data_IF_415835572337
#
_entry.id   IF_415835572337
#
_cell.length_a   1.000
_cell.length_b   1.000
_cell.length_c   1.000
_cell.angle_alpha   90.00
_cell.angle_beta   90.00
_cell.angle_gamma   90.00
#
_symmetry.space_group_name_H-M   'P 1'
#
loop_
_entity.id
_entity.type
_entity.pdbx_description
1 polymer ?
#
# COMPACT_ATOMS: atom_id res chain seq x y z
N UNK A 1 32.11 4.68 -5.20
CA UNK A 1 32.12 3.64 -3.64
C UNK A 1 30.68 3.66 -2.83
N UNK A 2 29.69 4.97 -3.16
CA UNK A 2 28.12 4.45 -3.31
C UNK A 2 27.59 3.27 -3.14
N UNK A 3 27.24 2.55 -4.72
CA UNK A 3 27.06 1.58 -5.02
C UNK A 3 27.95 0.28 -4.11
N UNK A 4 28.96 0.27 -4.06
CA UNK A 4 29.39 -0.89 -2.93
C UNK A 4 28.42 -0.40 -1.44
N UNK A 5 28.03 0.25 -1.11
CA UNK A 5 27.00 0.35 0.34
C UNK A 5 25.99 0.38 -0.23
N UNK A 6 25.29 0.04 -0.79
CA UNK A 6 24.33 -0.37 -1.48
C UNK A 6 24.25 -2.04 -1.57
N UNK A 7 25.05 -2.36 -2.14
CA UNK A 7 25.39 -3.81 -2.19
C UNK A 7 25.47 -4.28 -0.84
N UNK A 8 26.21 -3.99 0.29
CA UNK A 8 26.30 -4.41 1.39
C UNK A 8 24.83 -4.22 1.94
N UNK A 9 24.22 -2.81 1.90
CA UNK A 9 22.70 -2.83 2.98
C UNK A 9 21.78 -4.23 2.00
N UNK A 10 22.14 -4.05 0.80
CA UNK A 10 21.30 -5.16 0.08
C UNK A 10 21.67 -6.76 0.20
N UNK A 11 22.99 -6.95 0.64
CA UNK A 11 23.58 -8.16 1.33
C UNK A 11 22.67 -8.67 3.00
N UNK A 12 22.81 -7.56 3.34
CA UNK A 12 22.53 -7.00 5.18
C UNK A 12 21.05 -7.37 5.50
N UNK A 13 20.15 -6.87 4.00
CA UNK A 13 18.59 -6.67 4.27
C UNK A 13 18.30 -8.28 4.22
N UNK A 14 18.98 -9.10 3.27
CA UNK A 14 18.39 -10.45 3.35
C UNK A 14 19.04 -11.46 4.98
N UNK A 15 19.28 -10.73 5.61
CA UNK A 15 20.08 -11.34 6.59
C UNK A 15 18.86 -11.91 7.77
N UNK A 16 18.90 -13.30 8.57
CA UNK A 16 17.90 -14.24 9.07
C UNK A 16 18.03 -13.15 10.90
N UNK A 17 18.69 -11.94 10.84
CA UNK A 17 18.87 -11.63 12.16
C UNK A 17 18.20 -10.17 12.21
N UNK A 18 16.97 -9.59 12.50
CA UNK A 18 16.43 -8.67 12.86
C UNK A 18 17.04 -7.49 12.47
N UNK A 19 18.07 -7.01 13.67
CA UNK A 19 18.83 -6.05 13.83
C UNK A 19 19.46 -5.99 12.56
N UNK A 20 20.64 -6.50 11.98
CA UNK A 20 21.18 -6.53 10.46
C UNK A 20 19.97 -5.78 9.73
N UNK A 21 18.89 -6.03 9.49
CA UNK A 21 17.69 -6.10 8.54
C UNK A 21 17.34 -4.37 8.92
N UNK A 22 16.91 -4.01 9.82
CA UNK A 22 16.71 -2.66 10.30
C UNK A 22 17.89 -1.60 10.55
N UNK A 23 19.45 -2.51 10.41
CA UNK A 23 20.21 -0.89 10.27
C UNK A 23 20.31 -0.75 8.60
N UNK A 24 20.30 -1.98 8.25
CA UNK A 24 20.73 -2.46 6.98
C UNK A 24 19.19 -1.41 5.85
N UNK A 25 18.20 -1.19 6.22
CA UNK A 25 17.23 -0.50 5.49
C UNK A 25 16.99 1.48 6.31
N UNK A 26 17.91 1.38 7.57
CA UNK A 26 17.81 2.25 7.88
C UNK A 26 19.37 3.16 7.07
N UNK A 27 20.57 2.40 6.87
CA UNK A 27 21.77 2.60 5.65
C UNK A 27 20.71 3.29 4.53
N UNK A 28 19.82 2.35 3.96
CA UNK A 28 19.30 2.57 2.67
C UNK A 28 18.61 3.57 2.86
N UNK A 29 17.93 4.20 3.58
CA UNK A 29 16.94 5.95 4.05
C UNK A 29 18.03 6.77 3.65
N UNK A 30 18.92 6.36 4.56
CA UNK A 30 20.05 7.48 4.69
C UNK A 30 20.42 7.55 2.91
N UNK A 31 20.98 6.72 2.42
CA UNK A 31 21.28 6.73 1.00
C UNK A 31 20.49 7.50 -0.08
N UNK A 32 19.19 7.40 0.17
CA UNK A 32 18.02 7.85 -0.57
C UNK A 32 17.65 9.72 -0.29
N UNK A 33 18.15 10.05 0.70
CA UNK A 33 18.12 11.80 1.62
C UNK A 33 19.49 11.55 0.74
N UNK A 34 20.62 11.45 1.18
CA UNK A 34 22.07 11.95 0.58
C UNK A 34 22.25 11.77 -0.79
N UNK A 35 21.36 10.76 -1.76
CA UNK A 35 21.95 10.51 -2.98
C UNK A 35 20.70 10.01 -3.39
N UNK A 36 19.98 10.92 -3.99
CA UNK A 36 18.87 10.99 -4.88
C UNK A 36 18.56 10.44 -5.98
N UNK A 37 19.79 10.15 -7.12
CA UNK A 37 20.27 9.73 -8.21
C UNK A 37 19.98 7.71 -8.39
N UNK A 38 20.33 7.40 -7.12
CA UNK A 38 20.14 6.17 -6.57
C UNK A 38 18.92 5.55 -6.23
N UNK A 39 17.64 6.46 -6.15
CA UNK A 39 16.25 6.14 -5.81
C UNK A 39 15.86 4.98 -6.28
N UNK A 40 15.99 4.92 -7.38
CA UNK A 40 15.39 3.67 -7.95
C UNK A 40 15.91 2.11 -7.76
N UNK A 41 17.15 2.51 -7.51
CA UNK A 41 18.12 1.20 -7.54
C UNK A 41 17.96 0.95 -5.85
N UNK A 42 17.49 1.40 -4.71
CA UNK A 42 17.70 1.60 -3.73
C UNK A 42 15.95 0.96 -3.28
N UNK A 43 14.60 1.62 -3.66
CA UNK A 43 13.54 1.48 -4.13
C UNK A 43 13.50 -0.32 -4.53
N UNK A 44 14.37 -0.34 -5.51
CA UNK A 44 13.72 -2.02 -6.20
C UNK A 44 14.71 -3.00 -4.77
N UNK A 45 15.38 -3.12 -4.68
CA UNK A 45 15.92 -3.85 -3.47
C UNK A 45 14.85 -3.61 -2.33
N UNK A 46 14.25 -2.24 -1.56
CA UNK A 46 13.23 -2.73 -0.49
C UNK A 46 12.21 -3.64 -1.11
N UNK A 47 11.78 -3.13 -2.46
CA UNK A 47 10.62 -3.49 -2.61
C UNK A 47 10.36 -5.22 -3.09
N UNK A 48 11.54 -5.60 -3.74
CA UNK A 48 12.22 -7.03 -3.49
C UNK A 48 12.52 -7.97 -2.70
N UNK A 49 12.77 -6.90 -1.63
CA UNK A 49 12.45 -7.69 0.47
C UNK A 49 11.47 -8.05 0.60
N UNK A 50 10.48 -7.31 0.49
CA UNK A 50 9.14 -7.17 0.66
C UNK A 50 8.26 -7.87 -0.29
N UNK A 51 8.46 -8.43 -1.45
CA UNK A 51 7.73 -9.24 -2.21
C UNK A 51 8.32 -10.36 -1.78
N UNK A 52 9.48 -10.89 -0.90
CA UNK A 52 10.33 -12.43 -0.63
C UNK A 52 9.51 -12.90 0.31
N UNK A 53 9.44 -11.72 1.07
CA UNK A 53 8.99 -12.00 2.57
C UNK A 53 6.88 -11.76 2.94
N UNK A 54 6.65 -11.23 1.76
CA UNK A 54 5.37 -10.92 1.84
C UNK A 54 4.45 -11.64 0.91
N UNK A 55 5.11 -12.34 -0.13
CA UNK A 55 4.75 -13.09 -1.37
C UNK A 55 3.29 -13.71 -0.67
N UNK A 56 1.85 -13.87 -1.25
CA UNK A 56 1.42 -14.80 -0.58
C UNK A 56 1.03 -15.80 -2.25
N UNK A 57 1.06 -17.17 -1.96
CA UNK A 57 0.75 -17.84 -2.87
C UNK A 57 -0.58 -18.19 -2.76
N UNK A 58 -1.28 -18.10 -3.74
CA UNK A 58 -2.42 -17.91 -4.21
C UNK A 58 -3.22 -19.46 -3.63
N UNK A 59 -3.50 -19.64 -2.45
CA UNK A 59 -3.74 -21.09 -1.58
C UNK A 59 -5.17 -20.38 -1.07
N UNK A 60 -5.81 -21.61 -1.02
CA UNK A 60 -7.50 -22.14 -0.50
C UNK A 60 -7.60 -21.85 0.67
N UNK A 61 -8.78 -21.01 0.99
CA UNK A 61 -9.65 -20.68 2.01
C UNK A 61 -8.57 -19.30 3.01
N UNK A 62 -9.59 -18.23 2.83
CA UNK A 62 -9.34 -17.39 4.05
C UNK A 62 -9.70 -17.67 5.53
N UNK A 63 -8.83 -18.50 6.23
CA UNK A 63 -8.54 -18.47 7.20
C UNK A 63 -8.73 -17.24 7.75
N UNK A 64 -9.74 -16.60 7.77
CA UNK A 64 -9.97 -15.78 9.04
C UNK A 64 -9.31 -15.74 10.85
N UNK A 65 -8.65 -16.02 11.39
CA UNK A 65 -8.37 -15.86 12.69
C UNK A 65 -7.09 -15.15 13.64
N UNK A 66 -6.12 -15.17 13.09
CA UNK A 66 -5.12 -13.86 13.53
C UNK A 66 -4.90 -13.09 13.05
N UNK A 67 -4.57 -11.68 13.56
CA UNK A 67 -4.10 -10.67 13.07
C UNK A 67 -2.64 -10.79 13.72
N UNK A 68 -1.97 -11.01 12.83
CA UNK A 68 -0.23 -11.06 13.63
C UNK A 68 0.34 -9.93 13.09
N UNK A 69 0.32 -8.80 14.11
CA UNK A 69 1.13 -7.43 14.28
C UNK A 69 2.23 -7.54 12.40
N UNK A 70 2.03 -6.35 12.02
CA UNK A 70 3.06 -6.90 11.27
C UNK A 70 4.89 -6.48 11.71
N UNK A 71 5.88 -7.33 10.76
CA UNK A 71 7.17 -7.12 10.95
C UNK A 71 7.50 -6.17 10.77
N UNK A 72 8.38 -5.77 12.16
CA UNK A 72 8.73 -3.76 11.86
C UNK A 72 9.89 -3.60 11.27
N UNK A 73 10.62 -4.69 10.40
CA UNK A 73 11.23 -4.55 9.42
C UNK A 73 10.50 -4.37 7.52
N UNK A 74 9.56 -4.84 7.46
CA UNK A 74 8.79 -5.10 6.62
C UNK A 74 8.05 -3.48 6.54
N UNK A 75 7.50 -2.71 7.93
CA UNK A 75 6.42 -1.81 8.35
C UNK A 75 7.56 -0.93 7.52
N UNK A 76 8.94 -0.71 8.52
CA UNK A 76 9.92 0.06 7.98
C UNK A 76 10.24 0.42 6.40
N UNK A 77 10.44 -0.87 5.55
CA UNK A 77 10.85 -0.76 4.45
C UNK A 77 9.29 0.00 3.60
N UNK A 78 8.17 -0.71 4.00
CA UNK A 78 6.87 0.32 3.18
C UNK A 78 7.17 1.94 3.54
N UNK A 79 7.59 2.12 4.53
CA UNK A 79 7.06 3.82 5.11
C UNK A 79 8.83 4.54 4.39
N UNK A 80 9.99 3.73 3.85
CA UNK A 80 10.93 4.02 3.30
C UNK A 80 10.19 4.56 1.48
N UNK A 81 9.65 3.34 0.69
CA UNK A 81 9.76 3.31 -0.35
C UNK A 81 8.08 4.12 -0.67
N UNK A 82 7.23 4.55 0.43
CA UNK A 82 6.34 4.99 0.42
C UNK A 82 6.27 6.48 1.14
N UNK A 83 7.38 6.75 0.88
CA UNK A 83 7.61 8.13 2.03
C UNK A 83 7.13 9.79 1.26
N UNK A 84 6.39 10.25 1.77
CA UNK A 84 5.59 10.95 0.95
C UNK A 84 6.47 12.62 1.15
N UNK A 85 7.76 12.71 1.76
CA UNK A 85 8.77 13.74 1.34
C UNK A 85 9.33 13.99 0.38
N UNK A 86 9.20 12.71 -0.24
CA UNK A 86 10.59 12.69 -1.54
C UNK A 86 9.59 12.80 -3.00
N UNK A 87 10.39 13.70 -3.05
CA UNK A 87 10.47 14.41 -4.98
C UNK A 87 9.99 13.81 -5.74
N UNK A 88 8.68 13.60 -6.60
CA UNK A 88 7.90 13.29 -7.66
C UNK A 88 9.16 12.72 -8.64
N UNK A 89 9.28 14.00 -8.86
CA UNK A 89 10.75 14.04 -9.54
C UNK A 89 11.64 12.20 -9.56
N UNK A 90 11.69 12.28 -8.73
CA UNK A 90 12.36 10.79 -8.62
C UNK A 90 11.36 9.57 -8.50
N UNK A 91 10.28 9.41 -8.87
CA UNK A 91 9.42 8.16 -8.97
C UNK A 91 9.56 8.38 -10.36
N UNK A 92 10.31 7.56 -10.68
CA UNK A 92 10.63 7.56 -12.22
C UNK A 92 10.36 6.12 -12.48
N UNK A 93 10.43 4.91 -11.58
CA UNK A 93 9.69 3.78 -11.67
C UNK A 93 8.87 3.77 -10.45
N UNK A 94 7.72 2.70 -11.68
CA UNK A 94 6.59 2.26 -11.15
C UNK A 94 7.03 1.27 -9.56
N UNK A 95 6.28 1.65 -8.48
CA UNK A 95 6.64 0.30 -7.06
C UNK A 95 5.69 -0.53 -7.19
N UNK A 96 5.92 -2.08 -7.88
CA UNK A 96 5.25 -3.51 -7.52
C UNK A 96 5.16 -4.08 -6.59
N UNK A 97 4.07 -4.17 -5.57
CA UNK A 97 3.90 -4.92 -4.58
C UNK A 97 2.48 -5.77 -4.92
N UNK A 98 2.56 -6.20 -5.98
CA UNK A 98 1.33 -6.88 -6.26
C UNK A 98 1.68 -8.25 -5.36
N UNK A 99 0.48 -8.87 -5.39
CA UNK A 99 0.19 -10.21 -4.42
C UNK A 99 0.93 -10.46 -3.14
N UNK A 100 0.68 -9.49 -2.58
CA UNK A 100 1.38 -9.42 -1.07
C UNK A 100 0.19 -9.59 -0.14
N UNK A 101 1.04 -9.64 1.45
CA UNK A 101 0.07 -9.80 2.72
C UNK A 101 0.91 -9.00 3.46
N UNK A 102 0.61 -7.51 3.72
CA UNK A 102 0.67 -6.55 4.51
C UNK A 102 0.02 -6.14 5.38
N UNK A 103 -1.04 -7.37 5.86
CA UNK A 103 -2.38 -6.53 6.93
C UNK A 103 -2.04 -5.95 7.90
N UNK A 104 -2.90 -5.00 8.57
CA UNK A 104 -2.13 -4.31 9.23
C UNK A 104 -1.35 -3.17 9.36
N UNK A 105 -0.51 -3.34 8.19
CA UNK A 105 0.16 -1.83 7.93
C UNK A 105 -0.13 -0.71 8.56
N UNK A 106 0.77 0.01 8.67
CA UNK A 106 0.21 1.66 8.65
C UNK A 106 1.36 2.22 7.76
N UNK A 107 0.18 3.00 6.77
CA UNK A 107 0.66 3.84 5.82
C UNK A 107 -0.06 5.18 5.66
N UNK A 108 -0.11 5.38 6.78
CA UNK A 108 -1.08 6.84 7.27
C UNK A 108 -0.41 7.94 6.58
N UNK A 109 -0.51 8.95 5.65
CA UNK A 109 0.29 10.37 4.83
C UNK A 109 0.91 9.54 4.10
N UNK A 110 1.13 8.34 3.54
CA UNK A 110 1.80 7.43 2.56
C UNK A 110 1.49 7.77 1.31
N UNK A 111 2.90 8.51 0.38
CA UNK A 111 2.94 8.70 -1.01
C UNK A 111 2.85 7.33 -1.62
N UNK A 112 1.54 6.91 -2.33
CA UNK A 112 1.60 5.54 -2.95
C UNK A 112 1.10 5.73 -4.13
N UNK A 113 1.37 6.40 -4.68
CA UNK A 113 0.79 7.31 -6.43
C UNK A 113 1.33 6.37 -7.09
N UNK A 114 0.92 5.93 -7.85
CA UNK A 114 0.76 4.84 -9.20
C UNK A 114 1.35 3.22 -8.35
N UNK A 115 1.50 3.12 -6.94
CA UNK A 115 1.74 1.82 -7.09
C UNK A 115 0.69 0.72 -7.37
N UNK A 116 1.83 0.02 -7.39
CA UNK A 116 1.06 -1.34 -7.63
C UNK A 116 0.48 -3.11 -6.83
N UNK A 117 -0.81 -2.82 -5.88
CA UNK A 117 -0.75 -3.67 -5.02
C UNK A 117 -2.08 -4.94 -5.53
N UNK A 118 -2.21 -5.24 -7.08
CA UNK A 118 -3.41 -5.94 -7.60
C UNK A 118 -2.78 -7.37 -6.58
N UNK A 119 -4.78 -7.63 -6.28
CA UNK A 119 -4.88 -9.07 -5.55
C UNK A 119 -3.81 -9.16 -4.70
N UNK A 120 -3.47 -7.63 -3.61
CA UNK A 120 -2.76 -7.59 -2.23
C UNK A 120 -3.86 -8.26 -1.09
N UNK A 121 -3.00 -8.93 0.08
CA UNK A 121 -3.54 -8.68 0.96
C UNK A 121 -3.77 -7.58 2.23
N UNK A 122 -4.88 -6.45 2.35
CA UNK A 122 -4.73 -5.28 2.72
C UNK A 122 -5.24 -5.16 4.07
N UNK A 123 -6.03 -6.04 4.44
CA UNK A 123 -6.89 -6.30 5.80
C UNK A 123 -6.77 -5.11 6.74
N UNK A 124 -7.53 -4.58 7.32
CA UNK A 124 -7.02 -3.68 8.23
C UNK A 124 -5.84 -2.62 8.33
N UNK A 125 -5.53 -1.97 6.96
CA UNK A 125 -4.24 -1.44 6.60
C UNK A 125 -4.77 0.15 6.69
N UNK A 126 -4.32 0.79 7.34
CA UNK A 126 -3.94 2.27 7.73
C UNK A 126 -3.74 3.00 6.33
N UNK A 127 -4.70 3.49 5.83
CA UNK A 127 -4.08 4.49 4.53
C UNK A 127 -4.77 5.83 4.92
N UNK A 128 -4.98 6.22 5.76
CA UNK A 128 -5.47 7.53 6.27
C UNK A 128 -4.73 8.54 5.85
N UNK A 129 -5.63 9.69 5.38
CA UNK A 129 -4.58 10.76 4.13
C UNK A 129 -3.34 10.06 3.53
N UNK A 130 -3.76 9.28 2.98
CA UNK A 130 -2.79 8.69 2.22
C UNK A 130 -3.02 9.09 0.86
N UNK A 131 -1.51 8.92 0.13
CA UNK A 131 -1.69 9.32 -1.48
C UNK A 131 -1.87 8.64 -2.24
N UNK A 132 -2.76 7.77 -2.99
CA UNK A 132 -3.07 6.63 -4.13
C UNK A 132 -3.58 7.05 -5.51
N UNK A 133 -3.33 8.03 -5.72
CA UNK A 133 -3.31 8.92 -7.11
C UNK A 133 -3.01 7.87 -8.02
N UNK A 134 -3.91 7.20 -8.64
CA UNK A 134 -3.56 6.15 -10.22
C UNK A 134 -3.10 5.18 -9.30
N UNK A 135 -3.25 4.83 -8.49
CA UNK A 135 -3.00 3.04 -7.89
C UNK A 135 -3.84 2.10 -8.34
N UNK A 136 -3.37 1.12 -8.67
CA UNK A 136 -3.62 -0.54 -8.81
C UNK A 136 -3.71 -1.34 -7.68
N UNK A 137 -4.69 -1.05 -7.33
CA UNK A 137 -5.72 -2.01 -6.45
C UNK A 137 -6.84 -3.04 -7.06
N UNK A 138 -6.96 -3.54 -8.07
CA UNK A 138 -7.34 -4.39 -8.73
C UNK A 138 -7.76 -5.82 -7.47
N UNK A 139 -8.55 -6.34 -7.74
CA UNK A 139 -8.93 -7.65 -6.84
C UNK A 139 -8.44 -7.63 -5.13
N UNK A 140 -8.03 -6.35 -4.89
CA UNK A 140 -7.33 -6.84 -3.55
C UNK A 140 -8.16 -6.63 -2.35
N UNK A 141 -7.91 -7.39 -1.43
CA UNK A 141 -8.78 -7.71 -0.18
C UNK A 141 -8.60 -6.68 0.96
N UNK A 142 -9.46 -5.23 0.64
CA UNK A 142 -9.18 -4.07 1.93
C UNK A 142 -10.23 -4.50 2.07
N UNK A 143 -11.16 -5.04 3.23
CA UNK A 143 -11.95 -5.34 4.74
C UNK A 143 -11.04 -4.73 5.45
N UNK A 144 -12.30 -4.03 6.20
CA UNK A 144 -11.67 -3.38 7.14
C UNK A 144 -11.00 -2.20 7.20
N UNK A 145 -10.01 -1.87 6.08
CA UNK A 145 -9.05 -0.63 5.77
C UNK A 145 -9.56 0.63 6.04
N UNK A 146 -8.81 1.20 6.54
CA UNK A 146 -8.97 2.91 6.96
C UNK A 146 -8.30 4.04 5.95
N UNK A 147 -9.32 4.17 4.83
CA UNK A 147 -8.98 5.33 3.74
C UNK A 147 -9.35 6.66 4.33
N UNK A 148 -9.54 7.02 5.59
CA UNK A 148 -9.95 7.97 5.77
C UNK A 148 -9.30 9.12 5.41
N UNK A 149 -10.08 10.39 4.69
CA UNK A 149 -9.56 11.16 4.01
C UNK A 149 -8.14 11.03 2.92
N UNK A 150 -8.15 10.00 2.72
CA UNK A 150 -6.91 9.42 1.48
C UNK A 150 -7.80 10.23 0.41
N UNK A 151 -6.47 10.01 -0.17
CA UNK A 151 -6.79 10.51 -1.89
C UNK A 151 -6.59 9.34 -3.35
N UNK A 152 -7.79 9.21 -3.59
CA UNK A 152 -7.87 7.90 -4.33
C UNK A 152 -8.32 8.52 -5.83
N UNK A 153 -7.96 9.56 -6.25
CA UNK A 153 -8.06 9.83 -7.71
C UNK A 153 -7.71 9.08 -9.17
N UNK A 154 -8.62 8.87 -9.48
CA UNK A 154 -7.85 7.39 -10.77
C UNK A 154 -7.76 6.37 -10.40
N UNK A 155 -7.87 5.88 -9.15
CA UNK A 155 -7.36 4.40 -8.47
C UNK A 155 -8.55 3.23 -9.22
N UNK A 156 -7.71 2.31 -9.36
CA UNK A 156 -8.56 1.30 -9.79
C UNK A 156 -8.45 0.40 -8.43
N UNK A 157 -9.90 0.27 -8.37
CA UNK A 157 -10.62 -0.90 -6.95
C UNK A 157 -11.13 -1.52 -7.54
N UNK A 158 -11.31 -2.08 -9.31
CA UNK A 158 -11.99 -3.13 -10.04
C UNK A 158 -12.20 -4.55 -9.01
N UNK A 159 -13.10 -4.61 -9.02
CA UNK A 159 -13.13 -6.29 -8.24
C UNK A 159 -12.68 -6.70 -6.67
N UNK A 160 -12.19 -4.79 -5.86
CA UNK A 160 -11.26 -5.31 -4.90
C UNK A 160 -12.83 -5.46 -3.65
N UNK A 161 -12.08 -6.17 -2.19
CA UNK A 161 -13.42 -6.30 -1.48
C UNK A 161 -12.67 -5.15 -0.43
N UNK A 162 -13.72 -4.74 -0.12
CA UNK A 162 -13.82 -3.51 0.63
C UNK A 162 -14.91 -3.77 1.80
N UNK A 163 -15.51 -4.51 2.58
CA UNK A 163 -16.05 -4.92 4.10
C UNK A 163 -15.90 -4.10 4.76
N UNK A 164 -16.42 -3.44 5.39
CA UNK A 164 -16.50 -2.54 6.35
C UNK A 164 -15.29 -1.29 6.20
N UNK A 165 -14.91 -1.21 5.25
CA UNK A 165 -13.91 -0.46 4.63
C UNK A 165 -14.34 1.18 5.38
N UNK A 166 -13.67 1.69 6.05
CA UNK A 166 -13.71 3.40 6.61
C UNK A 166 -13.03 3.98 4.98
N UNK A 167 -13.93 4.77 3.99
CA UNK A 167 -13.68 5.63 3.21
C UNK A 167 -13.99 7.37 3.43
N UNK A 168 -14.92 6.97 4.59
CA UNK A 168 -14.82 8.66 5.11
C UNK A 168 -13.99 9.64 4.41
N UNK A 169 -15.07 10.75 3.86
CA UNK A 169 -13.90 11.73 2.91
C UNK A 169 -13.03 11.69 2.01
N UNK A 170 -12.62 10.70 1.70
CA UNK A 170 -11.77 10.13 0.77
C UNK A 170 -12.91 10.71 -0.71
N UNK A 171 -11.06 10.65 -1.44
CA UNK A 171 -11.59 11.79 -2.96
C UNK A 171 -11.15 10.41 -3.68
N UNK A 172 -12.13 9.66 -4.22
CA UNK A 172 -12.40 8.75 -5.66
C UNK A 172 -12.96 9.57 -6.71
N UNK A 173 -12.45 10.66 -7.17
CA UNK A 173 -12.45 11.20 -8.06
C UNK A 173 -12.62 10.18 -9.69
N UNK A 174 -13.03 9.96 -10.44
CA UNK A 174 -12.63 9.24 -11.63
C UNK A 174 -11.95 7.60 -10.87
N UNK A 175 -12.49 7.32 -9.64
CA UNK A 175 -12.23 5.90 -9.45
C UNK A 175 -12.89 4.71 -10.65
N UNK A 176 -11.76 3.57 -10.59
CA UNK A 176 -12.83 2.40 -11.24
C UNK A 176 -13.30 1.42 -9.81
N UNK A 177 -14.35 1.25 -9.75
CA UNK A 177 -15.16 0.51 -8.46
C UNK A 177 -15.84 -0.81 -8.92
N UNK A 178 -15.49 -1.10 -10.48
CA UNK A 178 -16.52 -2.10 -11.26
C UNK A 178 -16.45 -3.36 -10.22
N UNK A 179 -17.59 -4.15 -10.22
CA UNK A 179 -17.57 -5.07 -9.13
C UNK A 179 -17.14 -5.20 -7.83
N UNK A 180 -16.61 -4.50 -7.58
CA UNK A 180 -16.35 -3.79 -5.84
C UNK A 180 -17.29 -4.69 -5.07
N UNK A 181 -16.57 -4.84 -3.58
CA UNK A 181 -17.44 -5.21 -2.47
C UNK A 181 -17.44 -4.24 -1.61
N UNK A 182 -18.41 -2.97 -1.46
CA UNK A 182 -18.32 -2.12 -0.29
C UNK A 182 -19.34 -2.45 0.53
N UNK A 183 -19.93 -3.63 1.13
CA UNK A 183 -20.93 -4.07 1.78
C UNK A 183 -20.48 -3.37 3.19
N UNK A 184 -21.13 -2.63 4.08
CA UNK A 184 -21.07 -2.26 5.20
C UNK A 184 -19.80 -0.60 5.43
N UNK A 185 -19.09 -0.49 4.06
CA UNK A 185 -18.17 0.50 3.63
C UNK A 185 -18.53 2.05 4.37
N UNK A 186 -17.88 2.70 5.00
CA UNK A 186 -18.23 4.31 5.15
C UNK A 186 -17.84 5.03 4.47
N UNK A 187 -18.69 5.81 3.63
CA UNK A 187 -18.15 6.68 2.89
C UNK A 187 -18.66 8.13 2.84
N UNK A 188 -19.24 8.35 4.10
CA UNK A 188 -19.39 9.68 4.28
C UNK A 188 -19.28 10.71 4.04
N UNK A 189 -18.91 11.84 3.59
CA UNK A 189 -18.29 12.50 2.48
C UNK A 189 -17.24 12.70 1.73
N UNK A 190 -17.44 11.28 1.06
CA UNK A 190 -16.54 11.04 -0.29
C UNK A 190 -16.89 11.82 -1.33
N UNK A 191 -15.64 12.31 -2.31
CA UNK A 191 -16.27 12.56 -3.54
C UNK A 191 -16.02 11.54 -4.37
N UNK A 192 -17.33 11.15 -5.10
CA UNK A 192 -17.52 9.62 -6.12
C UNK A 192 -17.26 10.75 -7.46
N UNK A 193 -17.07 11.90 -8.38
CA UNK A 193 -17.38 12.76 -9.18
C UNK A 193 -16.40 11.62 -10.11
N UNK A 194 -17.26 11.14 -11.17
CA UNK A 194 -16.86 10.13 -12.33
C UNK A 194 -16.53 8.84 -12.05
N UNK A 195 -16.54 8.62 -10.54
CA UNK A 195 -16.45 7.05 -10.60
C UNK A 195 -17.38 5.94 -11.13
N UNK A 196 -16.40 4.98 -11.64
CA UNK A 196 -17.09 3.61 -12.28
C UNK A 196 -17.80 2.70 -11.17
N UNK A 197 -19.06 2.66 -10.45
CA UNK A 197 -19.54 1.39 -10.14
C UNK A 197 -20.42 0.83 -10.41
N UNK A 198 -19.78 0.09 -11.85
CA UNK A 198 -21.01 -1.01 -12.76
C UNK A 198 -20.96 -2.13 -11.67
N UNK A 199 -21.67 -3.32 -11.31
CA UNK A 199 -22.02 -4.47 -10.55
C UNK A 199 -21.04 -4.49 -9.02
N UNK A 200 -21.24 -2.85 -8.65
CA UNK A 200 -20.54 -2.81 -7.37
C UNK A 200 -21.46 -3.13 -6.20
N UNK A 201 -21.26 -3.90 -5.09
CA UNK A 201 -22.13 -4.30 -3.83
C UNK A 201 -22.33 -3.01 -3.18
N UNK A 202 -23.14 -2.46 -3.13
CA UNK A 202 -23.70 -0.63 -2.09
C UNK A 202 -24.66 -0.93 -0.98
N UNK A 203 -24.82 -2.26 -0.60
CA UNK A 203 -25.69 -2.72 0.46
C UNK A 203 -25.15 -2.24 1.69
N UNK A 204 -25.84 -1.36 2.51
CA UNK A 204 -25.59 -0.92 3.77
C UNK A 204 -24.56 0.08 3.71
N UNK A 205 -24.02 0.09 2.35
CA UNK A 205 -23.04 1.35 2.13
C UNK A 205 -23.96 2.58 3.53
N UNK A 206 -22.82 3.16 4.25
CA UNK A 206 -22.98 4.82 4.71
C UNK A 206 -22.51 5.81 4.08
N UNK A 207 -23.57 6.61 3.84
CA UNK A 207 -22.97 7.98 2.85
C UNK A 207 -23.74 9.10 3.49
N UNK A 208 -24.32 8.67 4.86
CA UNK A 208 -24.92 10.20 6.18
C UNK A 208 -24.00 10.73 6.71
N UNK A 209 -23.73 12.18 7.11
CA UNK A 209 -23.14 12.23 8.50
C UNK A 209 -24.27 12.30 9.05
N UNK A 210 -24.07 11.79 10.68
CA UNK A 210 -25.29 11.49 11.58
C UNK A 210 -24.96 13.29 12.17
#
# INVERSE_FOLDING_TARGET
MINILIKLAAYKILSPQLEKRLIALQQLAQIVEDYPEFYDNVIQIITEFIKKRRSFKLLKKCEATVISEINIDIQNALKIITNPDIDESLRRVMIDLSYIDIRGADLHGANLKKINLQQSILYRVNFTDAILDCANLNGAVLSAANFHSANLVSVNLSGAILNAANLSEANLTHADLRCANLFLANLQGANLSGANLDGANLREVNFCSN
#
